data_IF_553521749285
#
_entry.id   IF_553521749285
#
_cell.length_a   1.000
_cell.length_b   1.000
_cell.length_c   1.000
_cell.angle_alpha   90.00
_cell.angle_beta   90.00
_cell.angle_gamma   90.00
#
_symmetry.space_group_name_H-M   'P 1'
#
loop_
_entity.id
_entity.type
_entity.pdbx_description
1 polymer ?
#
# COMPACT_ATOMS: atom_id res chain seq x y z
N UNK A 1 -29.76 18.11 -17.01
CA UNK A 1 -31.69 17.75 -17.55
C UNK A 1 -31.81 16.33 -17.25
N UNK A 2 -33.29 16.34 -16.80
CA UNK A 2 -33.42 15.07 -16.73
C UNK A 2 -33.16 14.15 -17.64
N UNK A 3 -32.77 12.68 -17.13
CA UNK A 3 -32.50 11.63 -17.76
C UNK A 3 -33.41 10.13 -17.24
N UNK A 4 -33.69 9.63 -18.19
CA UNK A 4 -34.42 8.88 -18.24
C UNK A 4 -33.79 7.23 -18.66
N UNK A 5 -33.43 6.13 -18.23
CA UNK A 5 -32.76 5.05 -18.83
C UNK A 5 -33.61 3.39 -18.71
N UNK A 6 -34.18 2.90 -19.81
CA UNK A 6 -34.59 1.59 -20.06
C UNK A 6 -33.72 0.50 -18.86
N UNK A 7 -34.19 0.11 -17.77
CA UNK A 7 -33.81 -0.50 -16.69
C UNK A 7 -33.92 -1.91 -16.03
N UNK A 8 -33.45 -2.68 -15.60
CA UNK A 8 -33.24 -3.96 -14.98
C UNK A 8 -33.38 -3.58 -13.42
N UNK A 9 -34.10 -3.36 -12.98
CA UNK A 9 -33.86 -3.39 -11.19
C UNK A 9 -33.67 -5.15 -10.30
N UNK A 10 -32.37 -5.06 -10.16
CA UNK A 10 -31.93 -5.83 -9.05
C UNK A 10 -31.54 -5.65 -7.62
N UNK A 11 -31.29 -6.49 -6.75
CA UNK A 11 -30.87 -6.28 -5.68
C UNK A 11 -29.97 -7.54 -4.77
N UNK A 12 -28.73 -7.21 -4.20
CA UNK A 12 -27.79 -8.30 -3.85
C UNK A 12 -27.27 -7.40 -2.31
N UNK A 13 -27.54 -8.37 -1.73
CA UNK A 13 -27.55 -8.06 -0.47
C UNK A 13 -27.96 -6.73 0.21
N UNK A 14 -27.63 -5.50 0.29
CA UNK A 14 -28.01 -4.22 0.81
C UNK A 14 -28.07 -3.47 -0.19
N UNK A 15 -27.44 -3.83 -1.72
CA UNK A 15 -27.24 -2.94 -2.85
C UNK A 15 -28.62 -3.34 -3.55
N UNK A 16 -29.25 -2.09 -3.81
CA UNK A 16 -30.60 -2.11 -5.03
C UNK A 16 -29.06 -1.44 -6.38
N UNK A 17 -29.22 -2.15 -7.66
CA UNK A 17 -28.93 -1.61 -8.10
C UNK A 17 -29.78 -1.88 -9.86
N UNK A 18 -29.39 -1.02 -11.04
CA UNK A 18 -30.15 -1.02 -12.40
C UNK A 18 -29.05 -1.27 -13.11
N UNK A 19 -29.62 -2.17 -14.40
CA UNK A 19 -29.31 -2.56 -15.18
C UNK A 19 -29.91 -1.68 -16.51
N UNK A 20 -28.58 -0.75 -17.07
CA UNK A 20 -29.10 -0.22 -17.80
C UNK A 20 -27.86 0.22 -19.59
N UNK A 21 -27.81 0.61 -19.96
CA UNK A 21 -27.30 1.10 -21.17
C UNK A 21 -27.19 2.43 -21.40
N UNK A 22 -25.62 2.62 -22.14
CA UNK A 22 -25.27 3.97 -21.79
C UNK A 22 -24.21 3.88 -23.57
N UNK A 23 -24.81 5.08 -24.74
CA UNK A 23 -23.38 5.43 -25.23
C UNK A 23 -22.50 5.74 -25.03
N UNK A 24 -21.36 5.32 -25.51
CA UNK A 24 -19.87 5.52 -25.52
C UNK A 24 -19.89 7.26 -25.30
N UNK A 25 -20.66 8.11 -26.12
CA UNK A 25 -20.14 9.21 -25.86
C UNK A 25 -21.04 9.95 -24.74
N UNK A 26 -21.92 9.16 -24.64
CA UNK A 26 -22.74 10.06 -22.96
C UNK A 26 -21.77 9.29 -21.91
N UNK A 27 -21.33 7.76 -21.78
CA UNK A 27 -20.04 6.94 -20.46
C UNK A 27 -18.91 8.11 -21.09
N UNK A 28 -18.09 8.70 -21.46
CA UNK A 28 -17.46 9.58 -21.72
C UNK A 28 -17.29 11.00 -21.19
N UNK A 29 -19.05 11.65 -21.32
CA UNK A 29 -19.26 12.64 -21.19
C UNK A 29 -19.70 12.85 -19.53
N UNK A 30 -20.41 12.25 -18.93
CA UNK A 30 -20.88 12.32 -17.90
C UNK A 30 -20.83 11.21 -17.04
N UNK A 31 -19.66 10.80 -16.70
CA UNK A 31 -19.21 9.35 -15.98
C UNK A 31 -17.58 10.29 -15.60
N UNK A 32 -17.68 10.04 -14.13
CA UNK A 32 -16.01 10.60 -13.25
C UNK A 32 -15.58 9.15 -13.12
N UNK A 33 -14.42 9.62 -12.87
CA UNK A 33 -13.37 8.35 -12.61
C UNK A 33 -13.77 8.94 -10.72
N UNK A 34 -13.95 7.40 -10.41
CA UNK A 34 -14.27 7.38 -8.74
C UNK A 34 -12.79 8.19 -7.80
N UNK A 35 -11.51 8.23 -8.48
CA UNK A 35 -10.46 9.44 -8.39
C UNK A 35 -11.06 11.07 -7.74
N UNK A 36 -12.16 11.31 -8.57
CA UNK A 36 -12.82 12.80 -8.39
C UNK A 36 -13.37 13.07 -6.88
N UNK A 37 -14.16 11.87 -6.18
CA UNK A 37 -14.60 11.84 -5.11
C UNK A 37 -13.58 11.61 -3.98
N UNK A 38 -12.10 12.19 -3.85
CA UNK A 38 -11.53 11.79 -2.93
C UNK A 38 -10.13 12.47 -2.62
N UNK A 39 -10.94 13.63 -1.57
CA UNK A 39 -10.03 14.67 -1.35
C UNK A 39 -9.06 14.87 0.02
N UNK A 40 -8.64 13.49 -0.52
CA UNK A 40 -7.78 13.35 0.83
C UNK A 40 -6.10 13.25 -0.05
N UNK A 41 -5.18 14.32 0.68
CA UNK A 41 -4.24 15.19 -0.20
C UNK A 41 -2.95 13.82 -0.04
N UNK A 42 -2.70 13.20 0.59
CA UNK A 42 -1.63 11.91 1.03
C UNK A 42 -1.30 11.07 0.20
N UNK A 43 -2.42 10.45 -0.12
CA UNK A 43 -2.82 9.14 -0.71
C UNK A 43 -3.22 9.33 -2.73
N UNK A 44 -3.89 10.34 -2.93
CA UNK A 44 -4.34 10.96 -3.58
C UNK A 44 -3.69 10.73 -5.06
N UNK A 45 -2.72 11.49 -4.90
CA UNK A 45 -1.30 11.41 -5.93
C UNK A 45 -0.97 9.97 -6.29
N UNK A 46 -0.75 9.17 -5.72
CA UNK A 46 -0.53 8.16 -5.69
C UNK A 46 -1.42 7.03 -6.33
N UNK A 47 -2.65 7.02 -5.72
CA UNK A 47 -3.77 6.61 -6.46
C UNK A 47 -3.83 7.09 -8.69
N UNK A 48 -3.68 8.47 -8.32
CA UNK A 48 -3.93 9.01 -9.47
C UNK A 48 -2.45 8.17 -10.41
N UNK A 49 -1.37 8.05 -9.88
CA UNK A 49 -0.59 7.36 -10.46
C UNK A 49 -0.50 6.35 -11.38
N UNK A 50 -1.19 5.20 -10.51
CA UNK A 50 -1.26 3.62 -11.00
C UNK A 50 -2.15 3.70 -11.98
N UNK A 51 -3.42 4.37 -12.17
CA UNK A 51 -4.72 4.93 -12.99
C UNK A 51 -3.56 5.49 -14.15
N UNK A 52 -2.87 6.08 -13.78
CA UNK A 52 -1.99 7.04 -15.15
C UNK A 52 -0.94 6.09 -16.18
N UNK A 53 -0.92 4.93 -15.68
CA UNK A 53 0.05 3.79 -16.60
C UNK A 53 -0.43 3.92 -18.16
N UNK A 54 0.40 4.60 -18.55
CA UNK A 54 0.31 5.00 -20.34
C UNK A 54 0.20 3.60 -20.99
N UNK A 55 0.95 2.44 -20.08
CA UNK A 55 0.92 1.59 -21.17
C UNK A 55 -0.55 0.51 -21.14
N UNK A 56 -0.93 0.68 -20.06
CA UNK A 56 -2.86 -0.64 -19.83
C UNK A 56 -3.59 0.78 -20.74
N UNK A 57 -3.64 2.09 -20.87
CA UNK A 57 -4.60 2.95 -21.43
C UNK A 57 -4.26 2.68 -23.14
N UNK A 58 -3.17 2.61 -23.56
CA UNK A 58 -3.19 2.54 -25.08
C UNK A 58 -3.22 1.01 -25.45
N UNK A 59 -2.62 0.05 -24.71
CA UNK A 59 -3.35 -1.56 -24.98
C UNK A 59 -4.86 -1.59 -25.13
N UNK A 60 -5.49 -1.07 -24.05
CA UNK A 60 -7.12 -1.20 -24.33
C UNK A 60 -7.98 0.11 -25.31
N UNK A 61 -7.06 1.19 -25.60
CA UNK A 61 -7.69 2.17 -26.73
C UNK A 61 -7.35 1.33 -28.28
N UNK A 62 -6.28 1.03 -28.14
CA UNK A 62 -5.58 -0.24 -29.60
C UNK A 62 -6.62 -0.89 -29.74
N UNK A 63 -7.35 -1.58 -28.84
CA UNK A 63 -7.95 -2.79 -28.84
C UNK A 63 -9.63 -2.18 -29.38
N UNK A 64 -10.18 -1.17 -28.66
CA UNK A 64 -11.01 -0.95 -29.07
C UNK A 64 -11.07 0.14 -30.92
N UNK A 65 -10.08 0.34 -30.84
CA UNK A 65 -9.77 0.97 -32.17
C UNK A 65 -9.30 0.00 -33.61
N UNK A 66 -8.51 -1.04 -33.36
CA UNK A 66 -8.19 -2.29 -34.07
C UNK A 66 -9.16 -3.43 -34.30
N UNK A 67 -10.32 -3.67 -33.65
CA UNK A 67 -11.21 -4.95 -33.20
C UNK A 67 -12.37 -4.27 -33.78
N UNK A 68 -12.66 -5.16 -34.47
CA UNK A 68 -14.58 -5.16 -34.82
C UNK A 68 -15.26 -5.64 -34.41
N UNK A 69 -14.64 -6.82 -33.79
CA UNK A 69 -15.51 -8.00 -32.47
C UNK A 69 -15.02 -7.37 -31.41
N UNK A 70 -14.95 -6.02 -30.97
CA UNK A 70 -14.98 -5.30 -29.75
C UNK A 70 -16.34 -5.18 -28.71
N UNK A 71 -15.82 -5.84 -27.80
CA UNK A 71 -16.75 -6.29 -26.91
C UNK A 71 -16.34 -5.92 -25.33
N UNK A 72 -16.87 -5.10 -24.23
CA UNK A 72 -16.60 -5.18 -23.02
C UNK A 72 -18.06 -5.98 -22.07
N UNK A 73 -17.87 -5.79 -20.98
CA UNK A 73 -18.46 -6.57 -20.37
C UNK A 73 -18.95 -5.30 -19.54
N UNK A 74 -19.76 -5.08 -18.48
CA UNK A 74 -20.09 -3.93 -17.94
C UNK A 74 -19.46 -3.14 -17.27
N UNK A 75 -19.80 -1.61 -16.95
CA UNK A 75 -18.93 -0.77 -16.05
C UNK A 75 -20.13 -0.45 -15.00
N UNK A 76 -19.22 -1.11 -13.70
CA UNK A 76 -19.94 -0.36 -12.38
C UNK A 76 -19.89 1.27 -12.02
N UNK A 77 -21.12 1.78 -11.91
CA UNK A 77 -21.55 3.43 -11.58
C UNK A 77 -21.52 3.04 -10.53
N UNK A 78 -21.28 3.98 -9.82
CA UNK A 78 -22.17 5.18 -8.19
C UNK A 78 -22.52 6.16 -8.66
N UNK A 79 -24.14 5.98 -8.42
CA UNK A 79 -24.94 7.63 -8.51
C UNK A 79 -25.05 8.16 -7.54
N UNK A 80 -24.58 9.41 -7.51
CA UNK A 80 -24.52 10.38 -6.18
C UNK A 80 -25.67 11.58 -6.43
N UNK A 81 -26.56 12.05 -5.87
CA UNK A 81 -27.36 12.77 -6.21
C UNK A 81 -28.52 12.48 -7.11
N UNK A 82 -29.52 13.38 -8.13
CA UNK A 82 -30.13 12.83 -9.06
C UNK A 82 -31.19 12.54 -8.82
N UNK A 83 -31.90 12.30 -7.43
CA UNK A 83 -33.62 11.94 -7.32
C UNK A 83 -33.62 10.64 -7.66
N UNK A 84 -32.97 9.65 -7.92
CA UNK A 84 -33.69 8.27 -8.48
C UNK A 84 -34.86 8.11 -8.21
N UNK A 85 -35.79 7.79 -9.48
CA UNK A 85 -36.85 7.29 -9.38
C UNK A 85 -37.14 6.25 -10.23
N UNK A 86 -37.42 5.30 -9.92
CA UNK A 86 -37.61 3.95 -10.25
C UNK A 86 -39.48 3.41 -11.18
N UNK A 87 -39.39 3.90 -12.19
CA UNK A 87 -41.27 3.35 -12.56
C UNK A 87 -41.13 2.01 -13.45
N UNK A 88 -41.98 1.27 -12.85
CA UNK A 88 -41.94 0.42 -12.79
C UNK A 88 -43.20 0.07 -14.07
N UNK A 89 -42.99 -1.10 -15.29
CA UNK A 89 -43.56 -1.42 -16.17
C UNK A 89 -43.92 -2.09 -16.21
N UNK A 90 -45.10 -2.11 -16.19
CA UNK A 90 -46.45 -3.51 -16.31
C UNK A 90 -46.57 -4.03 -17.42
N UNK A 91 -46.91 -5.24 -17.65
CA UNK A 91 -47.32 -6.12 -19.06
C UNK A 91 -48.53 -6.30 -18.54
N UNK A 92 -49.47 -6.45 -17.78
CA UNK A 92 -51.23 -6.78 -17.51
C UNK A 92 -51.67 -6.80 -18.38
N UNK A 93 -51.47 -5.44 -19.14
CA UNK A 93 -52.39 -5.08 -19.58
C UNK A 93 -52.72 -5.50 -21.41
N UNK A 94 -51.26 -6.16 -21.75
CA UNK A 94 -51.78 -6.96 -22.60
C UNK A 94 -51.90 -8.02 -22.81
N UNK A 95 -52.65 -8.57 -23.62
CA UNK A 95 -53.49 -10.33 -23.77
C UNK A 95 -52.55 -11.23 -24.10
N UNK A 96 -51.43 -11.29 -24.68
CA UNK A 96 -50.44 -11.80 -25.20
C UNK A 96 -49.39 -12.34 -23.67
N UNK A 97 -49.95 -11.61 -23.09
CA UNK A 97 -48.74 -11.75 -21.73
C UNK A 97 -49.72 -12.31 -20.38
N UNK A 98 -51.13 -12.87 -20.47
CA UNK A 98 -52.04 -12.69 -19.94
C UNK A 98 -51.72 -14.02 -18.58
N UNK A 99 -50.63 -15.24 -19.04
CA UNK A 99 -49.84 -16.43 -18.03
C UNK A 99 -49.04 -15.68 -17.43
N UNK A 100 -48.33 -14.27 -17.37
CA UNK A 100 -47.57 -13.08 -16.36
C UNK A 100 -48.46 -13.14 -15.95
N UNK A 101 -50.02 -12.61 -15.71
CA UNK A 101 -50.19 -11.81 -15.18
C UNK A 101 -50.24 -11.40 -13.59
N UNK A 102 -49.64 -10.68 -13.20
CA UNK A 102 -49.55 -10.37 -11.28
C UNK A 102 -48.04 -11.47 -10.67
N UNK A 103 -47.26 -11.44 -12.05
CA UNK A 103 -45.45 -11.59 -11.25
C UNK A 103 -45.03 -11.15 -11.33
N UNK A 104 -45.20 -10.86 -9.75
CA UNK A 104 -44.46 -9.81 -9.04
C UNK A 104 -42.89 -9.23 -10.04
N UNK A 105 -42.17 -10.43 -10.12
CA UNK A 105 -40.48 -10.65 -10.49
C UNK A 105 -40.47 -10.09 -12.04
N UNK A 106 -41.82 -10.21 -12.57
CA UNK A 106 -41.53 -9.36 -14.16
C UNK A 106 -42.04 -8.03 -13.75
N UNK A 107 -42.95 -7.83 -13.07
CA UNK A 107 -43.54 -6.38 -13.03
C UNK A 107 -42.68 -5.51 -12.17
N UNK A 108 -42.00 -5.87 -10.97
CA UNK A 108 -41.30 -4.98 -10.40
C UNK A 108 -39.47 -4.85 -11.29
N UNK A 109 -39.16 -5.71 -11.91
CA UNK A 109 -37.98 -6.10 -12.63
C UNK A 109 -37.23 -4.86 -14.07
N UNK A 110 -38.60 -4.50 -14.61
CA UNK A 110 -38.28 -4.43 -15.71
C UNK A 110 -38.47 -2.35 -15.37
N UNK A 111 -38.41 -1.35 -15.96
CA UNK A 111 -38.82 -0.57 -15.70
C UNK A 111 -38.34 0.76 -16.27
N UNK A 112 -38.10 2.17 -15.77
CA UNK A 112 -37.06 3.18 -16.24
C UNK A 112 -37.16 3.91 -15.07
N UNK A 113 -35.80 3.79 -14.61
CA UNK A 113 -34.92 5.20 -13.88
C UNK A 113 -35.06 6.52 -14.09
N UNK A 114 -35.45 6.93 -13.75
CA UNK A 114 -35.29 8.55 -14.09
C UNK A 114 -34.82 9.39 -12.81
N UNK A 115 -33.67 10.38 -13.41
CA UNK A 115 -32.75 11.27 -12.32
C UNK A 115 -33.29 12.73 -13.16
N UNK A 116 -33.10 13.56 -12.09
CA UNK A 116 -33.76 14.72 -12.04
C UNK A 116 -32.67 16.13 -13.08
N UNK A 117 -31.63 15.11 -13.14
CA UNK A 117 -29.97 15.67 -14.00
C UNK A 117 -29.03 16.32 -12.91
N UNK A 118 -29.14 16.68 -11.57
CA UNK A 118 -28.39 17.29 -10.77
C UNK A 118 -27.23 15.40 -10.24
N UNK A 119 -27.43 14.72 -10.97
CA UNK A 119 -26.79 13.39 -10.38
C UNK A 119 -25.48 13.12 -11.11
N UNK A 120 -24.50 12.97 -9.97
CA UNK A 120 -22.60 12.66 -10.73
C UNK A 120 -22.73 11.52 -10.67
N UNK A 121 -21.60 10.74 -11.65
CA UNK A 121 -21.40 9.05 -11.83
C UNK A 121 -20.05 8.87 -11.72
N UNK A 122 -20.27 8.02 -10.91
CA UNK A 122 -18.60 7.36 -10.43
C UNK A 122 -18.26 6.32 -11.06
N UNK A 123 -17.35 6.36 -11.85
CA UNK A 123 -17.28 4.92 -12.44
C UNK A 123 -15.97 4.16 -11.30
N UNK A 124 -17.38 2.97 -10.20
CA UNK A 124 -16.54 2.00 -9.27
C UNK A 124 -15.59 0.93 -10.07
N UNK A 125 -16.08 0.13 -11.14
CA UNK A 125 -14.78 -0.83 -12.03
C UNK A 125 -15.13 -0.47 -13.28
N UNK A 126 -14.06 -0.76 -13.70
CA UNK A 126 -14.10 -0.61 -15.65
C UNK A 126 -13.81 0.54 -15.17
N UNK A 127 -12.57 1.47 -14.84
CA UNK A 127 -11.78 2.75 -14.76
C UNK A 127 -11.03 2.80 -16.29
N UNK A 128 -10.22 1.61 -16.10
CA UNK A 128 -9.81 1.14 -17.48
C UNK A 128 -10.40 1.36 -18.56
N UNK A 129 -11.35 0.71 -18.54
CA UNK A 129 -12.18 0.50 -20.39
C UNK A 129 -12.79 1.98 -20.22
N UNK A 130 -13.56 2.95 -18.91
CA UNK A 130 -13.67 4.26 -19.18
C UNK A 130 -12.91 5.09 -19.85
N UNK A 131 -11.38 5.09 -19.10
CA UNK A 131 -10.41 5.52 -19.60
C UNK A 131 -9.89 5.43 -21.04
N UNK A 132 -9.93 4.29 -21.36
CA UNK A 132 -9.66 3.88 -23.10
C UNK A 132 -10.57 4.97 -24.09
N UNK A 133 -12.34 4.63 -23.03
CA UNK A 133 -13.37 4.89 -24.38
C UNK A 133 -12.91 6.61 -24.45
N UNK A 134 -12.61 7.81 -23.30
CA UNK A 134 -12.31 8.68 -22.90
C UNK A 134 -11.04 9.35 -23.48
N UNK A 135 -10.20 8.15 -23.92
CA UNK A 135 -9.38 8.84 -24.64
C UNK A 135 -9.32 8.13 -26.20
N UNK A 136 -10.40 7.69 -26.76
CA UNK A 136 -11.10 6.97 -28.34
C UNK A 136 -11.75 8.72 -28.54
N UNK A 137 -12.13 9.26 -27.51
CA UNK A 137 -13.00 10.18 -27.91
C UNK A 137 -12.82 11.79 -27.71
N UNK A 138 -11.08 11.98 -27.12
CA UNK A 138 -11.14 13.03 -27.09
C UNK A 138 -10.77 13.75 -28.42
N UNK A 139 -11.34 14.65 -28.49
CA UNK A 139 -10.98 15.72 -29.49
C UNK A 139 -9.53 16.25 -29.70
N UNK A 140 -8.84 15.91 -29.08
CA UNK A 140 -7.75 16.69 -28.66
C UNK A 140 -6.73 15.89 -28.73
N UNK A 141 -6.85 14.30 -28.57
CA UNK A 141 -6.19 12.95 -27.97
C UNK A 141 -5.43 12.19 -29.19
N UNK A 142 -4.43 11.53 -29.01
CA UNK A 142 -3.93 10.95 -30.34
C UNK A 142 -4.65 9.47 -31.08
N UNK A 143 -5.31 9.30 -30.74
CA UNK A 143 -6.75 8.02 -30.91
C UNK A 143 -7.58 8.86 -31.54
N UNK A 144 -7.68 10.14 -31.69
CA UNK A 144 -9.20 10.30 -32.50
C UNK A 144 -9.48 10.69 -34.09
N UNK A 145 -7.88 10.39 -34.59
CA UNK A 145 -7.39 10.51 -35.80
C UNK A 145 -7.80 8.81 -36.61
N UNK A 146 -7.60 8.06 -35.48
CA UNK A 146 -8.04 6.48 -35.53
C UNK A 146 -9.61 5.98 -35.04
N UNK A 147 -10.32 6.92 -34.82
CA UNK A 147 -11.03 6.10 -34.13
C UNK A 147 -12.77 5.56 -35.06
N UNK A 148 -13.23 4.74 -35.33
CA UNK A 148 -14.08 4.04 -36.18
C UNK A 148 -15.32 5.04 -36.39
N UNK A 149 -15.92 4.64 -36.70
CA UNK A 149 -17.12 5.75 -37.77
C UNK A 149 -18.32 4.99 -36.49
N UNK A 150 -18.72 5.83 -35.94
CA UNK A 150 -20.08 6.06 -35.42
C UNK A 150 -19.86 5.49 -34.11
N UNK A 151 -18.58 4.96 -33.26
CA UNK A 151 -17.97 4.50 -32.12
C UNK A 151 -18.48 5.46 -30.90
N UNK A 152 -18.74 6.44 -31.11
CA UNK A 152 -19.77 6.88 -29.99
C UNK A 152 -21.06 7.06 -29.60
N UNK A 153 -21.91 6.52 -30.58
CA UNK A 153 -23.10 5.79 -30.70
C UNK A 153 -23.03 4.27 -30.28
N UNK A 154 -21.84 3.58 -30.25
CA UNK A 154 -22.06 2.35 -29.76
C UNK A 154 -22.16 2.41 -28.10
N UNK A 155 -22.86 0.82 -27.72
CA UNK A 155 -23.21 0.71 -26.10
C UNK A 155 -22.75 -0.17 -25.60
N UNK A 156 -22.82 -0.11 -24.54
CA UNK A 156 -22.38 -0.82 -23.11
C UNK A 156 -23.22 -0.45 -21.66
N UNK A 157 -23.11 -1.90 -21.75
CA UNK A 157 -23.61 -2.42 -20.71
C UNK A 157 -23.26 -1.36 -19.32
N UNK A 158 -24.13 -0.86 -18.40
CA UNK A 158 -23.95 -0.32 -17.24
C UNK A 158 -24.46 -0.54 -16.57
N UNK A 159 -24.21 -0.92 -14.56
CA UNK A 159 -25.10 -1.52 -13.57
C UNK A 159 -24.86 -0.07 -12.92
N UNK A 160 -25.96 0.72 -12.54
CA UNK A 160 -26.01 1.85 -11.66
C UNK A 160 -26.16 1.61 -10.34
N UNK A 161 -25.69 1.69 -9.01
CA UNK A 161 -25.68 1.20 -7.85
C UNK A 161 -26.30 2.22 -7.34
N UNK A 162 -27.18 2.40 -6.43
CA UNK A 162 -27.78 3.86 -5.94
C UNK A 162 -27.78 3.51 -4.39
N UNK A 163 -27.27 4.78 -3.95
CA UNK A 163 -27.14 4.55 -2.47
C UNK A 163 -28.42 5.27 -2.33
N UNK A 164 -28.67 4.79 -0.95
CA UNK A 164 -29.58 5.22 -0.37
C UNK A 164 -29.48 6.23 0.35
N UNK A 165 -30.45 7.57 0.54
CA UNK A 165 -30.15 9.19 0.61
C UNK A 165 -29.87 9.47 2.09
N UNK A 166 -28.35 9.49 2.27
CA UNK A 166 -27.91 10.61 2.76
C UNK A 166 -26.36 10.52 2.45
N UNK A 167 -25.83 11.80 2.26
CA UNK A 167 -24.57 12.34 2.36
C UNK A 167 -23.94 12.35 3.62
N UNK A 168 -23.94 10.89 4.43
CA UNK A 168 -23.24 11.00 5.35
C UNK A 168 -21.75 10.06 5.23
N UNK A 169 -20.32 10.69 6.38
CA UNK A 169 -18.99 9.10 6.36
C UNK A 169 -19.38 7.86 5.54
N UNK A 170 -20.63 7.58 6.41
CA UNK A 170 -20.97 6.11 6.37
C UNK A 170 -21.34 5.68 5.14
N UNK A 171 -21.83 6.64 4.25
CA UNK A 171 -21.98 6.53 2.24
C UNK A 171 -20.14 6.45 1.77
N UNK A 172 -19.92 7.68 2.28
CA UNK A 172 -18.56 7.11 1.50
C UNK A 172 -17.75 5.85 2.07
N UNK A 173 -17.78 5.38 3.20
CA UNK A 173 -17.19 3.97 3.94
C UNK A 173 -17.68 3.04 2.89
N UNK A 174 -19.23 2.97 2.68
CA UNK A 174 -19.98 1.82 1.96
C UNK A 174 -19.27 1.37 0.29
N UNK A 175 -19.24 2.54 -0.39
CA UNK A 175 -18.82 2.99 -1.85
C UNK A 175 -17.67 2.45 -1.57
N UNK A 176 -16.65 2.95 -0.61
CA UNK A 176 -15.42 2.48 -0.54
C UNK A 176 -15.16 0.85 -0.58
N UNK A 177 -15.84 -0.03 0.02
CA UNK A 177 -15.31 -1.01 0.45
C UNK A 177 -16.28 -1.73 -1.11
N UNK A 178 -16.96 -1.55 -1.64
CA UNK A 178 -17.62 -1.94 -2.24
C UNK A 178 -16.87 -2.01 -3.65
N UNK A 179 -16.39 -0.56 -4.15
CA UNK A 179 -15.07 -0.41 -5.02
C UNK A 179 -13.45 -1.03 -4.45
N UNK A 180 -13.28 -1.35 -3.22
CA UNK A 180 -12.11 -2.06 -3.07
C UNK A 180 -12.69 -3.52 -3.26
N UNK A 181 -13.87 -4.49 -3.18
CA UNK A 181 -14.19 -5.69 -3.08
C UNK A 181 -14.19 -6.19 -4.75
N UNK A 182 -14.69 -5.25 -6.06
CA UNK A 182 -14.84 -5.44 -6.84
C UNK A 182 -13.00 -5.57 -7.64
N UNK A 183 -12.47 -4.51 -6.60
CA UNK A 183 -10.90 -4.40 -7.56
C UNK A 183 -10.05 -5.71 -7.02
N UNK A 184 -10.35 -5.91 -6.23
CA UNK A 184 -9.35 -7.18 -5.52
C UNK A 184 -9.45 -8.37 -6.14
N UNK A 185 -10.93 -8.64 -6.70
CA UNK A 185 -11.15 -10.26 -7.53
C UNK A 185 -11.00 -9.90 -9.46
N UNK A 186 -10.70 -8.86 -9.50
CA UNK A 186 -10.69 -8.80 -11.11
C UNK A 186 -9.20 -9.23 -11.67
N UNK A 187 -7.87 -8.40 -11.32
CA UNK A 187 -6.33 -8.62 -11.55
C UNK A 187 -6.16 -8.28 -10.04
N UNK A 188 -4.41 -8.89 -9.82
CA UNK A 188 -3.54 -8.86 -9.23
C UNK A 188 -3.18 -7.09 -9.64
N UNK A 189 -3.34 -6.58 -8.59
CA UNK A 189 -2.92 -4.72 -8.36
C UNK A 189 -1.39 -5.19 -7.61
N UNK A 190 -0.26 -4.24 -8.07
CA UNK A 190 0.78 -5.11 -7.62
C UNK A 190 0.77 -4.02 -5.86
N UNK A 191 1.61 -4.78 -4.89
CA UNK A 191 1.33 -5.01 -3.55
C UNK A 191 1.22 -3.28 -3.11
N UNK A 192 2.05 -2.23 -3.58
CA UNK A 192 1.74 -1.14 -3.39
C UNK A 192 1.05 -0.48 -3.49
N UNK A 193 -0.30 -0.94 -4.85
CA UNK A 193 -1.64 -0.52 -5.20
C UNK A 193 -2.85 -1.39 -4.05
N UNK A 194 -2.10 -2.37 -3.83
CA UNK A 194 -2.80 -3.57 -3.10
C UNK A 194 -2.82 -2.39 -1.50
N UNK A 195 -1.79 -2.32 -0.83
CA UNK A 195 -1.98 -1.18 0.34
C UNK A 195 -2.65 0.27 0.09
N UNK A 196 -2.52 0.90 -0.75
CA UNK A 196 -3.58 2.42 -1.21
C UNK A 196 -3.99 2.16 -1.31
N UNK A 197 -5.46 1.13 -1.59
CA UNK A 197 -6.34 0.80 -2.21
C UNK A 197 -7.24 -0.14 -1.10
N UNK A 198 -6.76 -1.27 -0.45
CA UNK A 198 -7.59 -2.10 0.18
C UNK A 198 -7.83 -1.56 2.15
N UNK A 199 -9.62 -1.41 1.74
CA UNK A 199 -9.74 -1.27 3.04
C UNK A 199 -10.60 -2.14 4.01
N UNK A 200 -10.00 -3.24 3.70
CA UNK A 200 -9.97 -4.68 4.63
C UNK A 200 -9.09 -5.00 5.33
N UNK A 201 -7.79 -5.31 4.66
CA UNK A 201 -6.36 -5.28 5.08
C UNK A 201 -6.38 -4.31 6.36
N UNK A 202 -6.36 -4.97 7.62
CA UNK A 202 -6.21 -4.07 8.61
C UNK A 202 -4.92 -3.51 8.53
N UNK A 203 -3.61 -4.05 7.92
CA UNK A 203 -2.71 -3.76 8.20
C UNK A 203 -2.17 -2.54 6.87
N UNK A 204 -2.81 -2.76 6.02
CA UNK A 204 -2.83 -1.59 5.17
C UNK A 204 -3.92 -0.37 5.36
N UNK A 205 -4.81 -0.93 5.85
CA UNK A 205 -5.31 0.96 6.36
C UNK A 205 -4.77 1.40 7.54
N UNK A 206 -4.03 0.41 8.71
CA UNK A 206 -3.25 0.96 9.92
C UNK A 206 -1.63 1.83 9.22
N UNK A 207 -1.55 1.04 7.86
CA UNK A 207 -0.11 1.77 7.26
C UNK A 207 -0.31 3.40 6.71
N UNK A 208 -2.02 3.26 5.97
CA UNK A 208 -2.27 4.46 5.31
C UNK A 208 -2.60 5.65 6.69
N UNK A 209 -3.04 5.14 7.73
CA UNK A 209 -3.43 6.01 8.87
C UNK A 209 -2.06 6.10 9.64
N UNK A 210 -0.66 5.66 10.12
CA UNK A 210 0.27 6.15 10.39
C UNK A 210 0.99 6.85 8.99
N UNK A 211 1.07 7.12 7.88
CA UNK A 211 1.57 7.83 6.67
C UNK A 211 0.79 9.23 6.97
N UNK A 212 -0.64 9.07 7.26
CA UNK A 212 -1.88 10.60 6.88
C UNK A 212 -1.85 11.19 8.80
N UNK A 213 -1.27 10.57 9.69
CA UNK A 213 -1.73 11.09 11.02
C UNK A 213 -0.22 11.16 11.94
N UNK A 214 0.36 9.87 11.48
CA UNK A 214 1.80 10.37 12.70
C UNK A 214 2.90 10.70 12.12
N UNK A 215 3.21 12.04 13.19
CA UNK A 215 4.20 12.68 13.07
C UNK A 215 5.54 12.38 11.87
N UNK A 216 5.88 11.57 12.39
CA UNK A 216 7.06 10.73 11.72
C UNK A 216 7.18 10.08 10.56
N UNK A 217 5.96 9.83 10.03
CA UNK A 217 5.60 9.96 8.48
C UNK A 217 4.44 10.81 7.91
N UNK A 218 3.51 11.76 8.85
CA UNK A 218 2.88 12.58 8.15
C UNK A 218 3.85 13.98 7.54
N UNK A 219 3.83 14.36 6.18
CA UNK A 219 3.99 15.77 5.90
C UNK A 219 3.10 16.58 4.96
N UNK A 220 2.61 17.56 5.44
CA UNK A 220 1.96 18.42 4.60
C UNK A 220 2.60 19.15 3.73
N UNK A 221 2.17 18.56 2.47
CA UNK A 221 2.37 19.16 1.65
C UNK A 221 2.16 18.78 0.02
N UNK A 222 1.38 19.76 -0.49
CA UNK A 222 0.83 18.88 -2.33
C UNK A 222 1.88 18.57 -3.35
N UNK A 223 3.03 19.00 -2.98
CA UNK A 223 4.33 18.54 -3.85
C UNK A 223 4.66 17.46 -4.27
N UNK A 224 5.03 16.79 -5.44
CA UNK A 224 5.71 16.13 -5.56
C UNK A 224 7.24 15.86 -5.40
N UNK A 225 7.32 16.74 -4.47
CA UNK A 225 8.94 16.80 -4.08
C UNK A 225 9.67 16.40 -2.62
N UNK A 226 8.91 15.96 -1.96
CA UNK A 226 9.21 15.75 -0.17
C UNK A 226 8.06 15.24 0.17
N UNK A 227 8.13 13.50 -0.06
CA UNK A 227 7.12 12.73 0.69
C UNK A 227 8.60 11.97 1.70
N UNK A 228 8.40 11.94 2.91
CA UNK A 228 9.56 11.04 3.81
C UNK A 228 9.45 9.68 3.24
N UNK A 229 7.92 8.75 3.17
CA UNK A 229 7.54 7.36 2.47
C UNK A 229 7.75 7.59 1.11
N UNK A 230 8.23 6.37 0.32
CA UNK A 230 8.00 6.41 -0.91
C UNK A 230 6.84 5.68 -1.56
N UNK A 231 6.06 6.47 -1.75
CA UNK A 231 4.79 5.29 -2.26
C UNK A 231 5.08 4.93 -4.00
N UNK A 232 5.62 4.50 -4.11
CA UNK A 232 5.71 3.98 -5.98
C UNK A 232 6.32 2.40 -5.28
N UNK A 233 5.94 1.49 -6.53
CA UNK A 233 6.41 0.32 -6.37
C UNK A 233 7.68 -0.01 -5.68
N UNK A 234 8.16 -1.28 -4.82
CA UNK A 234 9.24 -1.48 -4.70
C UNK A 234 9.78 -1.00 -3.42
N UNK A 235 10.84 -1.62 -2.72
CA UNK A 235 11.28 -1.55 -1.20
C UNK A 235 12.47 -0.89 -1.34
N UNK A 236 13.04 -0.89 -2.26
CA UNK A 236 14.34 -0.13 -2.73
C UNK A 236 14.42 1.24 -2.74
N UNK A 237 14.99 1.89 -2.08
CA UNK A 237 15.67 3.38 -2.44
C UNK A 237 17.16 3.26 -2.89
N UNK A 238 17.24 3.97 -3.50
CA UNK A 238 18.34 4.82 -4.01
C UNK A 238 19.05 5.95 -3.30
N UNK A 239 20.30 6.14 -3.28
CA UNK A 239 21.29 6.96 -2.71
C UNK A 239 21.03 8.18 -2.24
N UNK A 240 20.45 8.82 -3.20
CA UNK A 240 20.03 10.35 -3.23
C UNK A 240 17.91 10.33 -3.11
N UNK A 241 17.37 9.19 -2.85
CA UNK A 241 16.14 9.26 -2.58
C UNK A 241 15.73 10.26 -1.46
N UNK A 242 14.88 11.09 -1.06
CA UNK A 242 14.70 11.97 0.14
C UNK A 242 13.89 11.23 0.98
N UNK A 243 13.23 9.72 0.47
CA UNK A 243 12.75 9.24 1.30
C UNK A 243 13.22 8.51 2.53
N UNK A 244 12.89 8.60 3.96
CA UNK A 244 13.17 7.16 4.87
C UNK A 244 13.06 5.90 4.80
N UNK A 245 11.52 5.55 4.00
CA UNK A 245 11.64 4.40 4.11
C UNK A 245 10.28 4.39 2.80
N UNK A 246 9.80 2.84 2.38
CA UNK A 246 8.86 2.91 1.62
C UNK A 246 7.50 2.65 2.17
N UNK A 247 6.64 2.69 1.51
CA UNK A 247 4.91 2.37 1.84
C UNK A 247 5.19 1.19 2.11
N UNK A 248 5.22 0.36 0.84
CA UNK A 248 5.48 -1.59 1.06
C UNK A 248 6.55 -1.98 2.48
N UNK A 249 7.34 -1.14 2.88
CA UNK A 249 8.24 -1.17 4.06
C UNK A 249 7.37 -1.17 5.17
N UNK A 250 6.76 0.32 5.80
CA UNK A 250 6.55 0.19 6.08
C UNK A 250 4.57 -0.86 6.81
N UNK A 251 4.13 -1.24 5.93
CA UNK A 251 3.32 -2.70 5.82
C UNK A 251 3.87 -3.54 6.39
N UNK A 252 5.14 -3.62 5.91
CA UNK A 252 6.03 -5.12 6.82
C UNK A 252 6.14 -4.95 8.11
N UNK A 253 6.64 -3.24 8.68
CA UNK A 253 6.30 -3.13 9.99
C UNK A 253 5.52 -3.11 10.42
N UNK A 254 4.03 -2.68 10.10
CA UNK A 254 3.31 -2.74 10.84
C UNK A 254 2.60 -4.34 11.21
N UNK A 255 3.16 -4.85 10.73
CA UNK A 255 2.54 -6.44 10.12
C UNK A 255 3.73 -7.06 11.89
N UNK A 256 4.69 -6.82 11.35
CA UNK A 256 6.50 -6.85 12.58
C UNK A 256 5.77 -6.71 13.81
N UNK A 257 5.36 -5.64 13.85
CA UNK A 257 5.31 -4.67 15.09
C UNK A 257 3.89 -5.21 15.77
N UNK A 258 2.83 -5.91 14.92
CA UNK A 258 1.43 -6.23 15.81
C UNK A 258 1.71 -7.49 16.19
N UNK A 259 2.70 -8.42 15.73
CA UNK A 259 2.37 -10.27 15.36
C UNK A 259 3.14 -10.18 17.13
N UNK A 260 2.03 -9.98 18.17
CA UNK A 260 2.13 -10.41 19.31
C UNK A 260 2.43 -11.97 19.96
N UNK A 261 3.12 -12.45 20.63
CA UNK A 261 2.76 -13.87 21.13
C UNK A 261 1.51 -14.40 21.34
N UNK A 262 0.89 -13.57 21.62
CA UNK A 262 -0.62 -13.87 22.25
C UNK A 262 -1.24 -13.82 20.55
N UNK A 263 -1.14 -13.11 19.86
CA UNK A 263 -1.60 -13.10 18.25
C UNK A 263 -1.46 -14.10 17.60
N UNK A 264 0.14 -14.62 18.00
CA UNK A 264 0.82 -16.06 17.22
C UNK A 264 -0.02 -17.15 17.65
N UNK A 265 -0.67 -17.39 18.76
CA UNK A 265 -1.55 -18.37 19.66
C UNK A 265 -2.46 -18.48 19.17
N UNK A 266 -2.97 -17.61 19.27
CA UNK A 266 -4.72 -17.29 19.06
C UNK A 266 -4.57 -17.40 17.59
N UNK A 267 -4.68 -16.40 17.02
CA UNK A 267 -5.08 -16.09 15.49
C UNK A 267 -3.93 -16.43 14.08
N UNK A 268 -2.66 -17.56 15.24
CA UNK A 268 -2.34 -17.57 13.73
C UNK A 268 -1.08 -16.96 12.99
N UNK A 269 -1.06 -15.68 13.19
CA UNK A 269 -0.12 -15.05 12.42
C UNK A 269 0.71 -14.60 11.86
N UNK A 270 1.86 -15.86 12.75
CA UNK A 270 2.65 -16.30 11.82
C UNK A 270 3.03 -17.46 10.79
N UNK A 271 1.94 -17.38 10.43
CA UNK A 271 1.83 -18.88 9.44
C UNK A 271 0.36 -18.01 8.58
N UNK A 272 0.91 -18.44 7.04
CA UNK A 272 -0.33 -19.25 6.11
C UNK A 272 -1.12 -20.48 6.41
N UNK A 273 -2.72 -20.12 6.44
CA UNK A 273 -3.39 -19.82 5.21
C UNK A 273 -3.96 -18.49 6.58
N UNK A 274 -3.49 -18.27 7.89
CA UNK A 274 -3.91 -17.63 9.02
C UNK A 274 -4.10 -16.31 9.38
N UNK A 275 -2.79 -15.38 8.84
CA UNK A 275 -2.54 -14.57 8.29
C UNK A 275 -3.25 -14.00 6.83
N UNK A 276 -3.18 -14.43 6.22
CA UNK A 276 -4.08 -13.92 4.76
C UNK A 276 -5.47 -14.52 5.16
N UNK A 277 -5.84 -15.01 5.70
CA UNK A 277 -7.46 -14.76 6.17
C UNK A 277 -7.57 -14.00 6.69
N UNK A 278 -7.17 -13.18 7.58
CA UNK A 278 -7.07 -12.05 8.48
C UNK A 278 -7.12 -11.42 7.54
N UNK A 279 -6.23 -10.78 6.78
CA UNK A 279 -6.27 -10.03 6.02
C UNK A 279 -7.24 -9.63 5.03
N UNK A 280 -7.82 -10.82 4.71
CA UNK A 280 -9.22 -10.68 3.95
C UNK A 280 -10.50 -9.98 4.47
N UNK A 281 -10.55 -10.03 5.59
CA UNK A 281 -11.65 -9.75 6.92
C UNK A 281 -11.54 -8.37 7.49
N UNK A 282 -12.37 -7.53 6.89
CA UNK A 282 -12.59 -6.03 8.22
C UNK A 282 -12.47 -6.53 9.70
N UNK A 283 -11.99 -6.12 10.90
CA UNK A 283 -11.93 -6.59 11.85
C UNK A 283 -12.72 -5.54 13.08
N UNK A 284 -13.30 -4.89 12.41
CA UNK A 284 -13.90 -3.64 13.14
C UNK A 284 -13.26 -2.39 13.42
N UNK A 285 -14.06 -0.83 13.60
CA UNK A 285 -13.01 0.17 13.58
C UNK A 285 -12.36 0.07 15.10
N UNK A 286 -13.00 -0.61 15.77
CA UNK A 286 -12.17 -0.53 17.77
C UNK A 286 -10.90 -1.20 17.37
N UNK A 287 -11.13 -2.46 16.48
CA UNK A 287 -9.59 -3.03 16.24
C UNK A 287 -8.88 -2.20 15.95
N UNK A 288 -9.50 -1.87 14.77
CA UNK A 288 -8.42 -0.22 14.05
C UNK A 288 -7.64 0.47 14.88
N UNK A 289 -8.76 0.96 15.70
CA UNK A 289 -8.09 2.17 16.88
C UNK A 289 -7.36 1.61 18.00
N UNK A 290 -7.56 0.75 18.52
CA UNK A 290 -6.52 -0.45 19.39
C UNK A 290 -5.39 -0.37 18.39
N UNK A 291 -5.15 -1.08 17.53
CA UNK A 291 -3.83 -1.33 16.71
C UNK A 291 -3.50 -0.05 16.62
N UNK A 292 -3.67 0.70 16.10
CA UNK A 292 -3.43 1.95 15.70
C UNK A 292 -2.64 2.74 17.16
N UNK A 293 -3.25 2.72 18.18
CA UNK A 293 -2.78 3.24 19.34
C UNK A 293 -1.96 2.71 19.84
N UNK A 294 -1.29 1.02 19.76
CA UNK A 294 -0.60 0.41 20.06
C UNK A 294 0.92 0.51 19.36
N UNK A 295 0.49 0.78 17.95
CA UNK A 295 1.37 0.63 16.97
C UNK A 295 2.14 3.24 17.31
N UNK A 296 1.45 3.52 17.57
CA UNK A 296 1.57 4.76 18.08
C UNK A 296 2.93 4.95 19.22
N UNK A 297 2.50 3.90 20.10
CA UNK A 297 3.32 3.84 21.15
C UNK A 297 4.36 3.22 20.90
N UNK A 298 4.77 2.41 19.92
CA UNK A 298 5.81 1.69 19.67
C UNK A 298 6.81 2.71 18.97
N UNK A 299 6.35 3.40 17.88
CA UNK A 299 7.20 4.31 17.30
C UNK A 299 7.50 5.06 18.26
N UNK A 300 6.87 5.16 18.68
CA UNK A 300 7.00 6.20 20.08
C UNK A 300 8.64 6.27 20.70
N UNK A 301 8.77 4.87 21.07
CA UNK A 301 9.71 3.88 21.66
C UNK A 301 10.60 4.00 21.45
N UNK A 302 10.82 3.40 19.48
CA UNK A 302 11.71 3.58 18.71
C UNK A 302 12.32 4.67 18.84
N UNK A 303 11.61 5.95 18.72
CA UNK A 303 12.14 7.04 18.35
C UNK A 303 12.89 7.47 19.22
N UNK A 304 12.07 7.18 20.81
CA UNK A 304 12.99 7.48 22.28
C UNK A 304 14.42 6.85 21.76
N UNK A 305 14.62 5.41 21.43
CA UNK A 305 15.62 5.08 21.56
C UNK A 305 16.59 5.05 19.93
N UNK A 306 16.49 5.79 19.23
CA UNK A 306 16.81 5.63 17.81
C UNK A 306 16.17 7.32 17.54
N UNK A 307 16.58 8.57 18.19
CA UNK A 307 16.46 9.78 17.82
C UNK A 307 16.38 10.43 16.45
N UNK A 308 17.35 10.22 15.85
CA UNK A 308 18.04 10.29 14.39
C UNK A 308 17.29 9.97 13.64
N UNK A 309 16.01 9.10 13.61
CA UNK A 309 15.00 9.24 12.93
C UNK A 309 13.90 9.83 12.64
N UNK A 310 14.10 11.15 13.09
CA UNK A 310 13.45 12.11 13.19
C UNK A 310 13.86 13.09 12.33
N UNK A 311 15.24 13.00 11.78
CA UNK A 311 16.12 13.88 11.00
C UNK A 311 14.95 14.10 9.49
N UNK A 312 15.02 15.48 9.48
CA UNK A 312 14.25 16.27 8.10
C UNK A 312 14.82 15.83 6.48
N UNK A 313 16.30 15.22 6.65
CA UNK A 313 16.74 14.80 5.55
C UNK A 313 17.31 13.54 5.39
N UNK A 314 16.55 12.61 5.73
CA UNK A 314 16.87 10.89 5.56
C UNK A 314 18.42 10.87 4.53
N UNK A 315 18.39 11.85 3.42
CA UNK A 315 19.67 11.11 1.97
C UNK A 315 20.71 11.45 2.59
N UNK A 316 20.76 12.69 3.15
CA UNK A 316 22.15 12.92 4.31
C UNK A 316 22.56 11.23 5.07
N UNK A 317 21.52 11.04 5.78
CA UNK A 317 22.35 9.66 6.46
C UNK A 317 22.32 8.34 5.72
N UNK A 318 22.27 8.39 4.34
CA UNK A 318 22.21 7.38 3.63
C UNK A 318 23.37 7.55 2.68
N UNK A 319 23.74 8.31 2.33
CA UNK A 319 25.25 8.94 1.43
C UNK A 319 26.06 8.03 1.77
N UNK A 320 26.62 7.18 1.28
CA UNK A 320 27.93 6.27 0.91
C UNK A 320 29.14 6.90 -0.14
N UNK A 321 28.44 8.26 -0.73
CA UNK A 321 29.96 8.68 -0.68
C UNK A 321 31.00 9.97 0.01
N UNK A 322 31.80 9.11 0.47
CA UNK A 322 33.13 9.74 1.80
C UNK A 322 32.97 10.98 0.45
N UNK A 323 33.29 12.16 1.25
CA UNK A 323 33.84 13.42 1.42
C UNK A 323 34.36 13.71 0.06
N UNK A 324 33.67 13.70 -0.92
CA UNK A 324 34.27 14.41 -2.56
C UNK A 324 34.20 15.66 -2.61
N UNK A 325 33.77 16.41 -2.04
CA UNK A 325 33.08 17.76 -2.01
C UNK A 325 33.72 18.69 -0.58
N UNK A 326 33.77 17.99 0.45
CA UNK A 326 34.22 18.24 2.20
C UNK A 326 33.18 18.96 2.52
N UNK A 327 31.68 18.89 2.78
CA UNK A 327 30.39 19.03 3.16
C UNK A 327 30.39 18.21 4.42
N UNK A 328 30.78 18.85 5.52
CA UNK A 328 30.82 18.32 6.62
C UNK A 328 29.52 17.38 7.69
N UNK A 329 28.24 17.49 6.72
CA UNK A 329 27.02 17.26 6.53
C UNK A 329 26.63 15.69 6.80
N UNK A 330 27.50 15.08 6.36
CA UNK A 330 26.72 13.71 5.48
C UNK A 330 26.95 12.58 6.79
N UNK A 331 26.21 12.34 7.75
CA UNK A 331 26.58 10.78 8.75
C UNK A 331 25.85 9.56 7.79
N UNK A 332 26.80 8.36 8.41
CA UNK A 332 26.23 7.10 7.52
C UNK A 332 25.76 5.92 8.91
N UNK A 333 24.71 6.37 8.68
CA UNK A 333 23.88 5.84 9.85
C UNK A 333 22.95 4.23 9.78
N UNK A 334 23.70 3.13 10.10
CA UNK A 334 23.17 1.87 9.08
C UNK A 334 21.46 2.07 9.31
N UNK A 335 20.82 2.15 10.34
CA UNK A 335 19.22 2.01 10.00
C UNK A 335 18.47 3.28 9.22
N UNK A 336 19.05 3.69 8.54
CA UNK A 336 18.53 4.10 7.54
C UNK A 336 18.91 3.84 6.36
N UNK A 337 19.54 2.27 6.28
CA UNK A 337 19.10 1.45 5.37
C UNK A 337 17.98 0.88 5.28
N UNK A 338 16.98 0.57 4.58
CA UNK A 338 15.70 0.03 4.05
C UNK A 338 15.81 -1.60 4.99
N UNK A 339 17.16 -2.12 4.26
CA UNK A 339 17.37 -3.62 5.09
C UNK A 339 17.97 -3.49 6.03
N UNK A 340 18.49 -2.70 6.68
CA UNK A 340 18.83 -2.75 8.46
C UNK A 340 17.88 -2.38 8.99
N UNK A 341 16.44 -1.07 8.76
CA UNK A 341 15.57 -0.93 9.29
C UNK A 341 14.56 -1.90 9.66
N UNK A 342 14.40 -2.71 8.48
CA UNK A 342 13.97 -3.92 8.56
C UNK A 342 13.81 -5.06 9.74
N UNK A 343 15.44 -5.47 9.49
CA UNK A 343 16.27 -6.09 10.71
C UNK A 343 15.55 -5.33 12.31
N UNK A 344 15.82 -4.11 12.67
CA UNK A 344 15.43 -2.88 13.63
C UNK A 344 14.34 -3.17 14.14
N UNK A 345 13.05 -3.46 13.14
CA UNK A 345 11.82 -3.67 13.30
C UNK A 345 11.52 -5.38 13.61
N UNK A 346 12.51 -6.26 13.55
CA UNK A 346 12.19 -7.37 14.24
C UNK A 346 12.85 -7.53 15.66
N UNK A 347 13.88 -7.00 15.55
CA UNK A 347 14.47 -7.16 16.67
C UNK A 347 13.95 -6.17 17.80
N UNK A 348 13.54 -5.06 17.08
CA UNK A 348 12.28 -4.39 18.04
C UNK A 348 11.25 -5.25 19.08
N UNK A 349 10.61 -5.70 18.21
CA UNK A 349 9.38 -6.83 18.48
C UNK A 349 9.86 -8.13 19.32
N UNK A 350 11.01 -8.56 18.90
CA UNK A 350 11.79 -9.39 19.89
C UNK A 350 12.07 -8.67 21.30
N UNK A 351 12.21 -7.46 21.47
CA UNK A 351 13.00 -7.29 22.56
C UNK A 351 11.20 -6.47 23.32
N UNK A 352 10.17 -5.97 22.65
CA UNK A 352 9.21 -6.40 23.17
C UNK A 352 8.76 -7.07 23.71
N UNK A 353 8.37 -8.62 23.00
CA UNK A 353 8.44 -9.52 23.04
C UNK A 353 8.93 -10.12 24.71
N UNK A 354 10.05 -10.11 25.10
CA UNK A 354 10.90 -10.36 26.20
C UNK A 354 10.36 -9.26 27.47
N UNK A 355 9.56 -7.98 26.78
CA UNK A 355 8.90 -7.48 27.99
C UNK A 355 7.48 -7.68 28.08
N UNK A 356 7.32 -8.43 27.67
CA UNK A 356 5.44 -9.24 27.74
C UNK A 356 4.93 -8.00 27.18
N UNK A 357 5.40 -7.69 25.79
CA UNK A 357 4.22 -7.13 24.94
C UNK A 357 3.78 -5.93 25.95
N UNK A 358 4.23 -5.02 26.41
CA UNK A 358 3.53 -3.66 26.81
C UNK A 358 2.81 -2.37 26.05
N UNK A 359 2.17 -2.40 26.42
CA UNK A 359 1.84 -1.09 25.71
C UNK A 359 1.50 0.23 26.04
N UNK A 360 1.91 0.19 27.66
CA UNK A 360 2.35 1.78 27.81
C UNK A 360 3.58 2.68 27.48
N UNK A 361 3.18 3.98 27.41
CA UNK A 361 4.61 4.91 26.80
C UNK A 361 5.91 4.52 27.84
N UNK A 362 5.73 4.35 28.97
CA UNK A 362 7.33 3.96 29.76
C UNK A 362 7.13 2.40 29.38
N UNK A 363 6.36 1.48 29.63
CA UNK A 363 7.17 0.02 29.47
C UNK A 363 7.32 0.05 28.39
N UNK A 364 7.10 0.41 27.16
CA UNK A 364 7.78 0.58 25.69
C UNK A 364 9.38 1.23 25.57
N UNK A 365 9.14 2.79 25.88
CA UNK A 365 10.16 3.05 25.90
C UNK A 365 11.44 2.37 26.84
N UNK A 366 10.56 1.74 28.06
CA UNK A 366 12.06 0.76 28.48
C UNK A 366 12.45 -0.63 27.96
N UNK A 367 11.60 -0.83 27.10
CA UNK A 367 11.97 -2.05 25.93
C UNK A 367 12.87 -1.93 25.35
N UNK A 368 12.46 -0.85 24.52
CA UNK A 368 13.40 -0.81 23.47
C UNK A 368 14.36 0.23 23.61
N UNK A 369 14.62 0.82 24.71
CA UNK A 369 15.61 1.43 25.00
C UNK A 369 17.01 1.24 25.26
N UNK A 370 17.62 -0.14 24.94
CA UNK A 370 18.53 -1.17 24.85
C UNK A 370 19.03 -0.66 23.23
N UNK A 371 18.07 -0.74 22.55
CA UNK A 371 18.68 -0.10 20.84
C UNK A 371 19.52 1.36 20.58
N UNK A 372 19.18 1.95 21.63
CA UNK A 372 20.08 3.45 21.53
C UNK A 372 22.05 2.79 21.90
N UNK A 373 21.77 1.54 22.50
CA UNK A 373 23.35 1.41 23.12
C UNK A 373 24.53 0.50 21.66
N UNK A 374 23.49 -0.04 21.05
CA UNK A 374 24.03 -0.72 19.85
C UNK A 374 25.50 0.59 18.89
N UNK A 375 25.87 0.61 18.64
CA UNK A 375 26.81 1.04 17.26
C UNK A 375 26.20 1.14 16.09
N UNK A 376 25.48 2.80 15.33
CA UNK A 376 24.71 2.22 14.25
C UNK A 376 26.21 3.08 13.19
N UNK A 377 27.07 3.42 13.35
CA UNK A 377 28.03 3.92 12.37
C UNK A 377 28.31 2.93 11.44
N UNK A 378 27.80 2.84 10.17
CA UNK A 378 27.47 1.74 9.27
C UNK A 378 29.29 1.82 8.25
N UNK A 379 30.36 2.82 8.97
CA UNK A 379 31.83 2.11 8.22
C UNK A 379 32.27 1.14 9.87
N UNK A 380 31.56 1.17 10.94
CA UNK A 380 32.03 0.04 11.82
C UNK A 380 31.47 -1.43 11.91
N UNK A 381 31.88 -2.01 12.73
CA UNK A 381 31.62 -3.42 12.85
C UNK A 381 30.05 -3.45 13.53
N UNK A 382 29.02 -4.06 13.39
CA UNK A 382 29.40 -5.42 12.19
C UNK A 382 28.76 -5.29 11.00
N UNK A 383 28.52 -4.10 10.66
CA UNK A 383 28.18 -3.43 9.23
C UNK A 383 29.05 -3.17 7.71
N UNK A 384 30.16 -3.10 8.31
CA UNK A 384 31.45 -3.07 7.49
C UNK A 384 32.00 -4.92 7.35
N UNK A 385 32.09 -4.23 6.11
CA UNK A 385 32.68 -6.19 5.16
C UNK A 385 31.56 -7.02 5.97
N UNK A 386 30.34 -6.91 6.54
CA UNK A 386 29.31 -8.80 6.49
C UNK A 386 28.17 -7.26 5.26
N UNK A 387 27.56 -6.27 5.39
CA UNK A 387 26.73 -5.59 4.66
C UNK A 387 26.86 -4.37 3.69
N UNK A 388 27.96 -3.37 4.59
CA UNK A 388 28.85 -2.67 3.64
C UNK A 388 29.79 -2.92 3.39
N UNK A 389 29.98 -3.29 1.46
CA UNK A 389 30.97 -4.09 0.89
C UNK A 389 31.85 -3.10 0.21
N UNK A 390 33.09 -3.21 -0.75
CA UNK A 390 33.61 -2.97 -1.45
C UNK A 390 34.11 -3.76 -2.56
N UNK A 391 33.71 -3.49 -3.39
CA UNK A 391 33.81 -4.18 -4.71
C UNK A 391 34.45 -4.51 -5.57
N UNK A 392 35.12 -2.76 -5.79
CA UNK A 392 36.08 -2.66 -6.84
C UNK A 392 37.42 -2.53 -6.32
N UNK A 393 38.02 -2.71 -4.93
CA UNK A 393 39.42 -2.41 -4.51
C UNK A 393 39.97 -0.86 -4.24
N UNK A 394 38.92 -0.31 -5.06
CA UNK A 394 39.31 1.27 -4.92
C UNK A 394 38.91 1.37 -3.57
N UNK A 395 39.81 2.53 -3.21
CA UNK A 395 39.11 3.07 -1.76
C UNK A 395 38.16 4.17 -1.98
N UNK A 396 36.96 4.13 -1.71
CA UNK A 396 36.11 4.65 -1.69
C UNK A 396 34.57 4.12 -2.24
N UNK A 397 34.55 2.80 -2.94
CA UNK A 397 33.68 2.61 -3.49
C UNK A 397 32.58 1.65 -3.33
N UNK A 398 31.93 2.03 -2.18
CA UNK A 398 31.72 0.99 -0.93
C UNK A 398 29.56 0.73 -1.58
N UNK A 399 29.32 -0.47 -1.26
CA UNK A 399 28.07 -0.50 -1.68
C UNK A 399 27.25 -1.56 -0.80
N UNK A 400 26.20 -1.90 -0.75
CA UNK A 400 25.23 -2.50 0.39
C UNK A 400 25.34 -4.11 -0.51
N UNK A 401 25.68 -4.59 0.04
CA UNK A 401 25.82 -6.46 -0.36
C UNK A 401 24.69 -7.42 -1.01
N UNK A 402 24.58 -7.48 -2.30
CA UNK A 402 23.72 -8.20 -2.83
C UNK A 402 24.30 -9.93 -2.82
N UNK A 403 25.42 -9.93 -3.17
CA UNK A 403 25.80 -11.71 -2.54
C UNK A 403 25.29 -11.83 -1.34
N UNK A 404 24.78 -13.38 -1.20
CA UNK A 404 24.61 -14.42 -0.02
C UNK A 404 23.61 -13.05 0.78
N UNK A 405 22.93 -12.38 0.58
CA UNK A 405 22.31 -11.12 1.30
C UNK A 405 21.41 -11.44 2.59
N UNK A 406 21.13 -12.80 2.36
CA UNK A 406 20.16 -13.53 2.89
C UNK A 406 20.81 -14.18 4.19
N UNK A 407 22.08 -14.56 4.20
CA UNK A 407 23.23 -15.33 5.18
C UNK A 407 23.30 -13.91 6.11
N UNK A 408 24.08 -12.89 5.54
CA UNK A 408 24.28 -11.45 6.14
C UNK A 408 23.41 -11.47 6.79
N UNK A 409 22.16 -10.87 6.40
CA UNK A 409 21.28 -10.12 7.08
C UNK A 409 20.71 -10.83 8.58
N UNK A 410 20.86 -12.45 8.32
CA UNK A 410 20.76 -13.36 9.36
C UNK A 410 21.72 -13.24 10.43
N UNK A 411 23.11 -13.81 10.13
CA UNK A 411 24.01 -13.58 11.00
C UNK A 411 24.10 -11.89 11.56
N UNK A 412 23.59 -10.70 10.99
CA UNK A 412 23.62 -9.43 11.41
C UNK A 412 22.39 -9.33 12.68
N UNK A 413 21.44 -9.91 12.64
CA UNK A 413 20.46 -10.18 13.43
C UNK A 413 20.84 -10.94 14.73
N UNK A 414 21.41 -12.05 14.18
CA UNK A 414 21.99 -12.91 15.47
C UNK A 414 23.02 -12.22 16.30
N UNK A 415 24.31 -11.58 15.77
CA UNK A 415 24.71 -10.31 16.41
C UNK A 415 24.33 -9.38 17.38
N UNK A 416 23.45 -8.77 16.84
CA UNK A 416 22.17 -7.57 17.41
C UNK A 416 21.82 -8.30 18.36
N UNK A 417 21.20 -9.26 18.06
CA UNK A 417 20.46 -10.21 19.18
C UNK A 417 21.54 -10.58 20.85
N UNK A 418 22.41 -10.80 19.88
CA UNK A 418 23.26 -11.54 21.28
C UNK A 418 23.71 -10.07 21.76
N UNK A 419 24.04 -8.82 21.10
CA UNK A 419 24.97 -8.00 22.20
C UNK A 419 23.23 -7.26 22.73
N UNK A 420 22.08 -7.12 22.56
CA UNK A 420 21.20 -6.86 22.86
C UNK A 420 20.84 -7.85 24.10
N UNK A 421 21.18 -8.79 24.24
CA UNK A 421 21.27 -10.05 25.29
C UNK A 421 19.73 -10.90 25.57
N UNK A 422 19.24 -10.29 24.30
CA UNK A 422 17.85 -11.40 23.67
C UNK A 422 18.58 -12.86 23.28
N UNK A 423 19.82 -13.20 23.46
CA UNK A 423 20.52 -14.49 22.97
C UNK A 423 21.48 -14.57 24.10
N UNK A 424 21.74 -15.54 24.79
CA UNK A 424 22.71 -15.84 25.74
C UNK A 424 23.25 -16.76 24.63
N UNK A 425 25.00 -16.25 24.86
CA UNK A 425 25.81 -17.14 24.31
C UNK A 425 27.20 -17.36 25.61
N UNK A 426 27.29 -18.29 25.50
CA UNK A 426 28.33 -19.42 26.43
C UNK A 426 30.04 -18.95 25.20
N UNK A 427 30.90 -19.39 26.02
CA UNK A 427 32.70 -19.10 25.43
C UNK A 427 33.01 -19.68 23.74
N UNK A 428 31.60 -21.23 24.51
CA UNK A 428 32.17 -21.88 22.92
C UNK A 428 31.30 -21.12 21.95
N UNK A 429 30.01 -20.69 22.48
CA UNK A 429 28.96 -20.53 21.11
C UNK A 429 28.96 -18.93 20.53
N UNK A 430 30.03 -18.60 21.47
CA UNK A 430 30.81 -16.87 20.83
C UNK A 430 31.64 -17.27 19.92
N UNK A 431 32.27 -18.10 19.92
CA UNK A 431 33.97 -18.45 19.28
C UNK A 431 33.36 -19.30 17.93
N UNK A 432 32.02 -19.83 17.85
CA UNK A 432 31.06 -20.31 16.87
C UNK A 432 30.56 -18.89 16.36
N UNK A 433 29.73 -18.02 16.78
CA UNK A 433 29.59 -16.50 15.98
C UNK A 433 30.65 -15.99 15.31
N UNK A 434 31.46 -16.00 15.95
CA UNK A 434 32.74 -15.09 15.58
C UNK A 434 32.77 -15.51 14.28
N UNK A 435 33.32 -17.20 14.27
CA UNK A 435 33.65 -17.75 12.94
C UNK A 435 32.80 -17.85 12.20
N UNK A 436 31.87 -17.91 12.05
CA UNK A 436 30.41 -17.77 11.11
C UNK A 436 30.56 -16.61 10.40
N UNK A 437 30.68 -15.56 11.35
CA UNK A 437 30.59 -14.13 11.05
C UNK A 437 31.76 -13.80 10.51
N UNK A 438 32.76 -14.40 10.67
CA UNK A 438 33.99 -14.24 9.34
C UNK A 438 34.17 -15.06 8.14
N UNK A 439 33.50 -16.12 8.00
CA UNK A 439 32.86 -16.97 6.96
C UNK A 439 32.40 -15.86 5.84
N UNK A 440 31.32 -15.21 6.50
CA UNK A 440 30.85 -14.35 5.60
C UNK A 440 31.29 -13.11 5.52
N UNK A 441 32.11 -12.69 6.10
CA UNK A 441 33.30 -11.10 5.45
C UNK A 441 33.60 -11.33 4.00
N UNK A 442 32.80 -10.31 3.19
CA UNK A 442 32.85 -9.89 2.23
C UNK A 442 34.39 -9.25 1.51
N UNK A 443 35.15 -10.16 0.93
CA UNK A 443 36.71 -10.46 0.89
C UNK A 443 38.04 -10.86 1.87
N UNK A 444 38.90 -11.18 1.70
CA UNK A 444 39.86 -12.18 2.48
C UNK A 444 40.52 -10.98 3.28
N UNK A 445 40.71 -11.28 4.61
CA UNK A 445 41.19 -10.63 5.60
C UNK A 445 42.15 -11.09 7.02
N UNK A 446 43.11 -10.15 7.30
CA UNK A 446 44.29 -11.21 8.03
C UNK A 446 43.63 -11.10 9.39
N UNK A 447 44.43 -12.20 10.19
CA UNK A 447 43.67 -12.79 11.72
C UNK A 447 43.93 -11.43 12.63
N UNK A 448 44.83 -10.44 12.52
CA UNK A 448 44.44 -9.03 13.43
C UNK A 448 43.19 -8.41 12.86
N UNK A 449 42.93 -8.59 11.94
CA UNK A 449 41.99 -7.53 11.52
C UNK A 449 40.72 -7.75 11.58
N UNK A 450 40.27 -9.45 11.26
CA UNK A 450 39.05 -9.86 12.19
C UNK A 450 39.38 -9.55 13.40
N UNK A 451 40.13 -9.73 14.03
CA UNK A 451 39.91 -9.62 15.59
C UNK A 451 39.82 -7.85 16.22
N UNK A 452 40.17 -7.31 15.17
CA UNK A 452 39.97 -5.97 15.89
C UNK A 452 38.69 -5.44 15.64
N UNK A 453 38.22 -5.90 14.33
CA UNK A 453 36.71 -6.06 14.26
C UNK A 453 35.53 -6.36 15.00
N UNK A 454 36.09 -7.98 15.40
CA UNK A 454 34.75 -8.52 16.40
C UNK A 454 35.57 -7.59 17.91
N UNK A 455 36.37 -7.29 17.74
CA UNK A 455 36.76 -6.41 19.20
C UNK A 455 35.75 -4.73 19.28
N UNK A 456 35.83 -4.63 18.12
CA UNK A 456 34.66 -3.46 17.99
C UNK A 456 32.94 -4.27 17.98
N UNK A 457 32.78 -5.18 17.80
CA UNK A 457 31.57 -5.85 17.89
C UNK A 457 31.19 -5.64 19.59
N UNK A 458 32.41 -6.88 20.19
CA UNK A 458 32.12 -6.52 21.62
C UNK A 458 32.19 -5.10 22.28
N UNK A 459 32.58 -4.22 21.48
CA UNK A 459 32.90 -2.53 22.35
C UNK A 459 31.38 -2.31 22.28
N UNK A 460 30.77 -2.37 21.36
CA UNK A 460 29.58 -2.34 20.39
C UNK A 460 28.52 -1.76 20.93
N UNK A 461 28.33 -2.58 21.89
CA UNK A 461 26.64 -2.03 22.95
C UNK A 461 27.33 -1.15 24.01
N UNK A 462 26.86 -0.49 24.24
CA UNK A 462 27.43 0.52 25.42
C UNK A 462 26.51 0.84 26.25
#
# INVERSE_FOLDING_TARGET
>A
MSTYFPALKGKMGDWEYYTVKMRMSELAGSVELAQDLYDDRTLSTAMQRILNEGRVKSQIARYLLKNDERFFSSIVIAVKEGDPHFYSVSMDDDPRFDMLRNDKNLTETFGIVHFNGEQIYYALDGQHRLSAIKAVLDPGGDFISEKPPGFENEQITVILVIADQADTEDWRIRHRRLFSNLNRHAKPTDHCTNIIMDEDDAFAILTRRLISEYPLFYWPGVQKESQRVKTTKGKNLRPRDPYLTSIEAIYDYVITLLVTPERENELGWHARPALENYKAIFPGDEAIEEMFGELTVYWDGLISALPRLKEDQPALLRSLKADIDGDSETENIAYFRPIVLDAVMKIARRLLNVANSPTSKSGVTKALAPLGKLNWDMYSAPWRHLILVNTSGEEGDWKIRSEERKAAMTMLVEILSWQLGLDELDDADEKELKKSWNELLYGEYKAAEVDNLWQSILDGAL
#
